data_IF_608739930054
#
_entry.id   IF_608739930054
#
_cell.length_a   1.000
_cell.length_b   1.000
_cell.length_c   1.000
_cell.angle_alpha   90.00
_cell.angle_beta   90.00
_cell.angle_gamma   90.00
#
_symmetry.space_group_name_H-M   'P 1'
#
loop_
_entity.id
_entity.type
_entity.pdbx_description
1 polymer ?
#
# COMPACT_ATOMS: atom_id res chain seq x y z
N UNK A 1 13.46 -41.70 -30.95
CA UNK A 1 14.25 -41.12 -30.52
C UNK A 1 13.35 -39.76 -30.11
N UNK A 2 12.26 -39.25 -31.04
CA UNK A 2 11.13 -38.63 -30.66
C UNK A 2 9.96 -38.77 -29.61
N UNK A 3 9.37 -40.15 -29.47
CA UNK A 3 8.68 -40.54 -28.60
C UNK A 3 9.25 -40.32 -26.70
N UNK A 4 10.61 -40.48 -26.91
CA UNK A 4 10.67 -40.01 -25.38
C UNK A 4 10.13 -38.52 -24.87
N UNK A 5 10.84 -37.81 -26.02
CA UNK A 5 10.56 -36.26 -25.68
C UNK A 5 9.09 -35.89 -25.30
N UNK A 6 8.23 -36.62 -26.22
CA UNK A 6 6.86 -36.52 -25.92
C UNK A 6 6.92 -36.94 -24.58
N UNK A 7 6.97 -37.71 -24.02
CA UNK A 7 6.24 -38.41 -22.50
C UNK A 7 6.72 -37.63 -21.31
N UNK A 8 8.48 -37.26 -21.58
CA UNK A 8 8.39 -36.37 -20.47
C UNK A 8 8.07 -34.81 -20.76
N UNK A 9 7.71 -34.56 -21.80
CA UNK A 9 7.04 -32.96 -21.39
C UNK A 9 5.02 -33.23 -20.72
N UNK A 10 4.86 -34.32 -21.32
CA UNK A 10 3.40 -34.40 -20.49
C UNK A 10 3.01 -35.21 -19.04
N UNK A 11 5.15 -35.46 -18.55
CA UNK A 11 5.13 -35.85 -17.08
C UNK A 11 5.37 -34.39 -16.44
N UNK A 12 6.02 -33.66 -16.93
CA UNK A 12 6.15 -32.02 -16.38
C UNK A 12 5.10 -31.12 -16.44
N UNK A 13 3.88 -31.38 -17.16
CA UNK A 13 2.42 -30.92 -17.32
C UNK A 13 1.54 -31.39 -16.27
N UNK A 14 1.66 -32.36 -16.03
CA UNK A 14 1.00 -33.37 -14.64
C UNK A 14 1.88 -32.65 -13.05
N UNK A 15 2.88 -32.67 -13.43
CA UNK A 15 3.47 -32.21 -11.98
C UNK A 15 3.17 -30.43 -11.82
N UNK A 16 3.33 -30.15 -12.88
CA UNK A 16 2.19 -28.20 -12.21
C UNK A 16 0.88 -28.34 -12.14
N UNK A 17 -0.18 -29.15 -12.43
CA UNK A 17 -0.91 -29.36 -11.93
C UNK A 17 -1.39 -29.42 -10.62
N UNK A 18 -0.72 -31.14 -9.36
CA UNK A 18 -0.22 -30.69 -8.60
C UNK A 18 0.13 -30.00 -7.12
N UNK A 19 0.38 -29.08 -7.62
CA UNK A 19 1.28 -27.61 -7.06
C UNK A 19 0.24 -26.97 -7.15
N UNK A 20 -0.71 -26.54 -7.59
CA UNK A 20 -1.93 -26.04 -7.36
C UNK A 20 -2.78 -25.93 -6.47
N UNK A 21 -3.51 -27.08 -6.36
CA UNK A 21 -4.48 -27.56 -5.63
C UNK A 21 -4.55 -27.35 -4.12
N UNK A 22 -3.52 -27.31 -3.45
CA UNK A 22 -3.40 -26.94 -2.15
C UNK A 22 -3.25 -25.33 -1.47
N UNK A 23 -2.66 -24.69 -2.90
CA UNK A 23 -2.55 -23.37 -2.25
C UNK A 23 -3.92 -22.45 -2.47
N UNK A 24 -4.74 -22.63 -3.64
CA UNK A 24 -6.03 -22.56 -3.61
C UNK A 24 -6.68 -23.08 -2.79
N UNK A 25 -6.78 -24.26 -2.21
CA UNK A 25 -7.93 -25.00 -1.02
C UNK A 25 -7.36 -24.31 0.26
N UNK A 26 -5.63 -23.76 0.78
CA UNK A 26 -5.69 -23.02 1.63
C UNK A 26 -6.25 -22.00 1.49
N UNK A 27 -6.04 -21.25 0.48
CA UNK A 27 -6.58 -19.57 0.61
C UNK A 27 -8.03 -19.59 0.67
N UNK A 28 -8.85 -20.91 -0.03
CA UNK A 28 -10.35 -20.93 0.47
C UNK A 28 -10.23 -20.75 1.73
N UNK A 29 -9.95 -21.67 2.65
CA UNK A 29 -10.20 -21.45 3.64
C UNK A 29 -9.88 -20.47 4.66
N UNK A 30 -8.75 -19.61 4.11
CA UNK A 30 -8.30 -18.56 4.88
C UNK A 30 -9.35 -17.49 4.30
N UNK A 31 -9.66 -17.71 3.33
CA UNK A 31 -10.96 -16.62 2.79
C UNK A 31 -12.00 -16.38 3.73
N UNK A 32 -12.77 -17.85 4.04
CA UNK A 32 -13.57 -18.17 4.89
C UNK A 32 -13.77 -17.61 6.40
N UNK A 33 -12.57 -17.06 6.79
CA UNK A 33 -12.07 -16.48 8.03
C UNK A 33 -11.77 -14.66 7.84
N UNK A 34 -11.60 -14.21 6.89
CA UNK A 34 -11.18 -13.22 6.53
C UNK A 34 -13.02 -11.88 6.38
N UNK A 35 -12.93 -11.27 7.13
CA UNK A 35 -14.39 -10.81 7.21
C UNK A 35 -13.80 -9.10 6.42
N UNK A 36 -14.67 -9.24 5.42
CA UNK A 36 -14.53 -7.19 4.60
C UNK A 36 -15.99 -7.01 5.45
N UNK A 37 -15.78 -5.22 5.91
CA UNK A 37 -16.48 -4.38 6.72
C UNK A 37 -18.03 -3.91 6.00
N UNK A 38 -17.73 -4.45 4.66
CA UNK A 38 -19.19 -4.11 3.71
C UNK A 38 -19.13 -5.15 2.88
N UNK A 39 -20.64 -5.48 2.48
CA UNK A 39 -20.84 -6.59 1.52
C UNK A 39 -20.23 -6.29 0.02
N UNK A 40 -19.20 -6.17 -0.11
CA UNK A 40 -18.63 -6.25 -1.43
C UNK A 40 -19.00 -7.09 -2.72
N UNK A 41 -19.97 -6.40 -3.62
CA UNK A 41 -20.36 -7.39 -4.41
C UNK A 41 -19.27 -8.01 -5.01
N UNK A 42 -18.86 -8.94 -5.30
CA UNK A 42 -17.79 -9.69 -5.57
C UNK A 42 -17.94 -9.91 -7.38
N UNK A 43 -18.96 -9.27 -7.68
CA UNK A 43 -19.42 -9.42 -9.23
C UNK A 43 -18.75 -8.37 -9.77
N UNK A 44 -17.73 -9.13 -11.12
CA UNK A 44 -17.24 -8.58 -11.58
C UNK A 44 -18.18 -7.53 -12.82
N UNK A 45 -19.47 -7.76 -13.13
CA UNK A 45 -20.77 -7.47 -13.73
C UNK A 45 -21.36 -6.24 -13.21
N UNK A 46 -21.20 -5.83 -11.98
CA UNK A 46 -21.60 -4.39 -11.33
C UNK A 46 -20.94 -3.04 -11.97
N UNK A 47 -21.88 -1.80 -12.57
CA UNK A 47 -21.18 -0.80 -12.75
C UNK A 47 -20.76 0.21 -12.58
N UNK A 48 -20.65 -0.16 -10.64
CA UNK A 48 -20.53 0.58 -10.04
C UNK A 48 -19.46 1.31 -9.63
N UNK A 49 -18.76 1.93 -8.48
CA UNK A 49 -17.16 1.87 -8.05
C UNK A 49 -17.74 1.58 -6.73
N UNK A 50 -16.54 0.84 -6.12
CA UNK A 50 -16.49 0.78 -4.68
C UNK A 50 -14.59 0.78 -4.47
N UNK A 51 -14.65 1.40 -3.07
CA UNK A 51 -13.14 0.90 -2.41
C UNK A 51 -13.90 0.02 -0.78
N UNK A 52 -13.08 -0.91 -0.73
CA UNK A 52 -13.25 -1.36 0.57
C UNK A 52 -11.95 -1.98 1.19
N UNK A 53 -11.81 -1.99 2.62
CA UNK A 53 -10.29 -2.07 2.98
C UNK A 53 -11.03 -2.98 4.03
N UNK A 54 -9.11 -4.17 4.83
CA UNK A 54 -9.79 -4.89 5.85
C UNK A 54 -8.42 -5.38 6.82
N UNK A 55 -8.16 -5.23 8.09
CA UNK A 55 -6.90 -5.68 8.16
C UNK A 55 -6.07 -7.03 7.61
N UNK A 56 -5.12 -7.21 8.02
CA UNK A 56 -4.61 -8.52 7.59
C UNK A 56 -4.39 -9.46 8.40
N UNK A 57 -4.17 -10.72 7.81
CA UNK A 57 -4.13 -12.13 8.88
C UNK A 57 -3.62 -11.29 10.12
N UNK A 58 -3.62 -11.92 11.30
CA UNK A 58 -2.52 -11.59 12.37
C UNK A 58 -0.99 -12.15 11.92
N UNK A 59 -0.60 -12.96 11.62
CA UNK A 59 1.09 -13.54 11.21
C UNK A 59 1.64 -12.21 10.45
N UNK A 60 0.86 -11.42 9.58
CA UNK A 60 0.80 -9.89 8.84
C UNK A 60 1.18 -8.57 9.13
N UNK A 61 0.15 -8.81 10.58
CA UNK A 61 -0.68 -7.39 11.44
C UNK A 61 0.46 -6.63 11.70
N UNK A 62 1.97 -6.88 11.83
CA UNK A 62 3.01 -6.06 11.95
C UNK A 62 3.64 -5.46 10.79
N UNK A 63 3.36 -5.71 9.79
CA UNK A 63 3.98 -6.03 8.60
C UNK A 63 3.10 -5.06 7.46
N UNK A 64 1.77 -5.25 7.08
CA UNK A 64 0.56 -4.91 6.73
C UNK A 64 -0.07 -4.02 7.68
N UNK A 65 -0.47 -3.21 7.03
CA UNK A 65 -1.58 -2.04 7.40
C UNK A 65 -2.87 -2.18 6.99
N UNK A 66 -2.77 -2.48 5.61
CA UNK A 66 -4.67 -2.64 5.17
C UNK A 66 -4.52 -4.03 3.71
N UNK A 67 -5.33 -4.88 3.75
CA UNK A 67 -5.83 -5.14 2.71
C UNK A 67 -6.72 -4.44 1.89
N UNK A 68 -6.76 -4.20 0.62
CA UNK A 68 -7.81 -3.34 0.06
C UNK A 68 -8.14 -3.59 -1.14
N UNK A 69 -9.63 -3.80 -1.49
CA UNK A 69 -10.41 -4.14 -3.00
C UNK A 69 -10.34 -2.41 -3.34
N UNK A 70 -10.27 -2.24 -4.74
CA UNK A 70 -11.29 -1.21 -5.87
C UNK A 70 -11.45 -1.72 -7.00
N UNK A 71 -12.66 -1.28 -7.64
CA UNK A 71 -13.61 -0.96 -8.52
C UNK A 71 -13.42 0.20 -9.06
N UNK A 72 -13.42 0.74 -10.19
CA UNK A 72 -13.68 1.81 -10.77
C UNK A 72 -14.90 1.56 -11.96
N UNK A 73 -15.97 2.50 -11.63
CA UNK A 73 -17.15 2.66 -12.79
C UNK A 73 -16.51 2.47 -13.97
N UNK A 74 -17.54 1.63 -14.38
CA UNK A 74 -17.42 1.68 -16.30
C UNK A 74 -17.08 3.15 -17.43
N UNK A 75 -18.18 4.03 -16.60
CA UNK A 75 -18.25 5.18 -17.57
C UNK A 75 -17.30 6.18 -17.19
N UNK A 76 -16.32 5.87 -16.27
CA UNK A 76 -15.29 6.69 -15.97
C UNK A 76 -15.76 7.65 -14.46
N UNK A 77 -14.75 7.38 -13.56
CA UNK A 77 -15.60 8.46 -12.39
C UNK A 77 -14.51 9.77 -12.30
N UNK A 78 -14.53 10.35 -11.95
CA UNK A 78 -14.29 11.79 -11.28
C UNK A 78 -12.64 11.39 -11.27
N UNK A 79 -11.52 11.91 -11.99
CA UNK A 79 -9.99 11.77 -11.13
C UNK A 79 -9.59 11.61 -10.12
N UNK A 80 -9.55 10.49 -9.13
CA UNK A 80 -9.40 10.50 -7.71
C UNK A 80 -7.67 10.93 -8.13
N UNK A 81 -7.45 11.55 -6.48
CA UNK A 81 -6.15 11.98 -6.40
C UNK A 81 -5.75 11.51 -5.59
N UNK A 82 -4.72 10.25 -5.57
CA UNK A 82 -4.04 9.37 -4.54
C UNK A 82 -3.14 10.24 -3.75
N UNK A 83 -3.14 10.76 -2.47
CA UNK A 83 -2.85 11.50 -1.56
C UNK A 83 -1.39 10.71 -1.14
N UNK A 84 -0.53 11.63 -0.74
CA UNK A 84 0.64 11.26 -0.09
C UNK A 84 0.69 10.58 1.00
N UNK A 85 0.91 9.07 1.62
CA UNK A 85 0.85 8.81 2.98
C UNK A 85 2.30 7.53 3.67
N UNK A 86 3.00 8.06 2.47
CA UNK A 86 4.47 7.22 2.58
C UNK A 86 4.26 5.69 2.92
N UNK A 87 3.00 5.24 2.90
CA UNK A 87 3.29 4.23 2.08
C UNK A 87 3.93 3.03 1.15
N UNK A 88 4.25 1.64 1.39
CA UNK A 88 4.25 1.28 -0.25
C UNK A 88 3.52 0.30 -0.55
N UNK A 89 2.76 -0.05 -1.62
CA UNK A 89 1.71 -0.82 -1.64
C UNK A 89 2.25 -1.95 -2.92
N UNK A 90 1.85 -3.13 -2.64
CA UNK A 90 1.77 -4.28 -3.59
C UNK A 90 0.47 -4.27 -3.96
N UNK A 91 0.38 -3.95 -5.83
CA UNK A 91 -1.11 -3.72 -6.36
C UNK A 91 -1.15 -5.07 -7.82
N UNK A 92 -2.17 -5.61 -7.32
CA UNK A 92 -2.95 -6.32 -8.81
C UNK A 92 -3.86 -5.34 -9.93
N UNK A 93 -3.23 -5.50 -10.67
CA UNK A 93 -4.41 -4.51 -11.79
C UNK A 93 -4.79 -5.55 -12.98
N UNK A 94 -6.17 -5.39 -12.92
CA UNK A 94 -6.48 -5.83 -14.47
C UNK A 94 -7.70 -5.07 -14.58
N UNK A 95 -8.26 -5.15 -16.08
CA UNK A 95 -9.20 -4.25 -16.66
C UNK A 95 -10.07 -5.06 -16.59
N UNK A 96 -10.53 -6.20 -17.10
CA UNK A 96 -11.29 -7.31 -16.91
C UNK A 96 -11.30 -8.72 -16.92
N UNK A 97 -12.15 -9.76 -16.10
CA UNK A 97 -11.79 -10.96 -15.78
C UNK A 97 -11.30 -11.39 -16.87
N UNK A 98 -9.85 -12.76 -17.17
CA UNK A 98 -9.51 -12.65 -18.61
C UNK A 98 -8.65 -12.24 -18.83
N UNK A 99 -8.40 -11.00 -18.87
CA UNK A 99 -7.41 -9.50 -19.01
C UNK A 99 -6.08 -10.26 -18.83
N UNK A 100 -4.95 -9.61 -19.25
CA UNK A 100 -3.39 -9.91 -18.55
C UNK A 100 -3.08 -9.20 -16.99
N UNK A 101 -2.51 -9.62 -16.51
CA UNK A 101 -2.88 -9.02 -15.02
C UNK A 101 -1.02 -8.63 -14.56
N UNK A 102 -1.49 -7.40 -14.14
CA UNK A 102 0.13 -6.71 -13.76
C UNK A 102 -0.23 -6.83 -11.87
N UNK A 103 1.34 -7.21 -11.44
CA UNK A 103 1.36 -7.05 -9.68
C UNK A 103 2.24 -6.02 -9.99
N UNK A 104 2.33 -5.04 -9.53
CA UNK A 104 3.47 -4.15 -9.42
C UNK A 104 3.47 -3.51 -7.76
N UNK A 105 4.99 -3.38 -7.56
CA UNK A 105 5.29 -3.06 -6.10
C UNK A 105 5.32 -1.30 -6.58
N UNK A 106 4.18 -0.61 -5.74
CA UNK A 106 4.64 0.72 -5.58
C UNK A 106 5.30 1.43 -4.27
N UNK A 107 6.19 2.02 -4.73
CA UNK A 107 6.82 2.51 -3.61
C UNK A 107 6.23 4.20 -2.78
N UNK A 108 6.54 4.30 -1.77
CA UNK A 108 5.71 5.63 -1.15
C UNK A 108 5.80 6.90 -1.82
N UNK A 109 4.49 7.16 -1.48
CA UNK A 109 3.81 8.42 -2.83
C UNK A 109 4.52 9.79 -1.77
N UNK A 110 4.98 10.28 -2.29
CA UNK A 110 5.54 11.66 -1.29
C UNK A 110 4.90 12.87 -1.86
N UNK A 111 4.26 13.05 -3.24
CA UNK A 111 3.72 14.40 -3.85
C UNK A 111 2.06 13.51 -4.35
N UNK A 112 1.34 14.68 -4.40
CA UNK A 112 -0.17 14.08 -4.85
C UNK A 112 -0.01 13.33 -6.38
N UNK A 113 -0.68 12.42 -6.80
CA UNK A 113 -0.53 12.13 -7.89
C UNK A 113 -2.44 11.35 -8.62
N UNK A 114 -2.75 11.87 -10.01
CA UNK A 114 -4.12 11.87 -10.31
C UNK A 114 -4.11 10.01 -10.58
N UNK A 115 -4.63 9.13 -10.37
CA UNK A 115 -5.46 8.11 -11.20
C UNK A 115 -6.15 8.52 -12.46
N UNK A 116 -5.28 8.59 -13.61
CA UNK A 116 -6.59 8.94 -14.80
C UNK A 116 -7.57 8.07 -14.57
N UNK A 117 -8.47 8.72 -15.51
CA UNK A 117 -9.96 8.39 -15.82
C UNK A 117 -9.68 7.13 -16.40
N UNK A 118 -8.27 7.10 -16.51
CA UNK A 118 -8.31 5.60 -18.15
C UNK A 118 -7.35 4.47 -17.01
N UNK A 119 -7.43 3.54 -17.34
CA UNK A 119 -6.61 2.30 -16.82
C UNK A 119 -7.48 1.16 -16.27
N UNK A 120 -6.47 0.52 -15.20
CA UNK A 120 -7.21 -0.44 -14.41
C UNK A 120 -8.58 -0.73 -14.09
N UNK A 121 -9.38 -1.60 -14.21
CA UNK A 121 -11.07 -1.15 -13.67
C UNK A 121 -11.00 -1.67 -11.88
N UNK A 122 -10.25 -2.95 -11.78
CA UNK A 122 -10.45 -3.68 -10.76
C UNK A 122 -8.77 -3.48 -10.50
N UNK A 123 -8.57 -3.53 -8.64
CA UNK A 123 -7.41 -3.31 -7.82
C UNK A 123 -7.64 -3.76 -6.91
N UNK A 124 -6.67 -4.84 -6.69
CA UNK A 124 -6.50 -5.41 -5.32
C UNK A 124 -5.14 -5.23 -5.00
N UNK A 125 -4.72 -4.67 -3.53
CA UNK A 125 -3.92 -3.88 -2.87
C UNK A 125 -3.93 -4.66 -1.19
N UNK A 126 -2.13 -4.47 -1.32
CA UNK A 126 -1.71 -4.88 0.23
C UNK A 126 -0.78 -3.70 0.49
N UNK A 127 -1.20 -2.66 1.44
CA UNK A 127 -0.25 -1.87 2.16
C UNK A 127 0.47 -2.17 2.99
N UNK A 128 1.67 -1.75 3.14
CA UNK A 128 2.66 -2.13 3.85
C UNK A 128 2.66 -1.28 4.86
N UNK A 129 3.05 -1.01 6.19
CA UNK A 129 3.27 -0.14 7.13
C UNK A 129 4.84 0.24 6.79
N UNK A 130 4.98 1.79 6.91
CA UNK A 130 6.00 2.42 6.45
C UNK A 130 7.61 1.68 7.05
N UNK A 131 8.42 1.38 6.10
CA UNK A 131 9.35 0.83 6.65
C UNK A 131 9.43 -0.79 6.49
N UNK A 132 8.43 -1.29 6.54
CA UNK A 132 7.93 -2.80 6.25
C UNK A 132 8.39 -3.66 4.75
N UNK A 133 8.04 -2.79 3.31
CA UNK A 133 8.37 -2.93 2.14
C UNK A 133 10.04 -3.38 2.17
N UNK A 134 10.64 -2.31 3.03
CA UNK A 134 12.56 -2.72 2.54
C UNK A 134 12.46 -4.23 3.14
N UNK A 135 11.71 -4.47 4.17
CA UNK A 135 12.46 -5.67 4.27
C UNK A 135 11.28 -7.39 3.86
N UNK A 136 10.57 -6.95 3.21
CA UNK A 136 9.89 -7.92 2.46
C UNK A 136 10.34 -7.60 0.86
N UNK A 137 11.33 -7.23 0.67
CA UNK A 137 11.16 -6.92 -1.02
C UNK A 137 12.93 -6.64 -1.69
N UNK A 138 13.57 -6.51 -0.37
CA UNK A 138 15.07 -6.05 -0.15
C UNK A 138 15.18 -4.80 -0.99
N UNK A 139 14.51 -4.25 -1.55
CA UNK A 139 15.07 -3.15 -2.51
C UNK A 139 14.42 -2.00 -1.67
N UNK A 140 15.68 -0.88 -1.69
CA UNK A 140 15.81 0.76 -1.13
C UNK A 140 14.48 1.27 -1.71
N UNK A 141 13.76 1.64 -0.78
CA UNK A 141 12.22 2.39 -1.00
C UNK A 141 12.40 3.68 -1.47
N UNK A 142 13.91 4.51 -1.27
CA UNK A 142 14.07 5.88 -1.73
C UNK A 142 14.46 5.49 -3.72
N UNK A 143 14.79 4.28 -4.04
CA UNK A 143 14.61 4.33 -5.67
C UNK A 143 13.00 4.15 -6.59
N UNK A 144 12.61 3.68 -5.26
CA UNK A 144 11.05 3.79 -5.72
C UNK A 144 9.74 4.85 -5.64
N UNK A 145 10.79 5.42 -4.84
CA UNK A 145 9.64 6.97 -4.28
C UNK A 145 8.78 7.81 -5.54
N UNK A 146 7.82 7.33 -5.46
CA UNK A 146 6.93 7.95 -6.49
C UNK A 146 7.10 7.55 -7.89
N UNK A 147 7.04 5.78 -7.60
CA UNK A 147 7.76 4.98 -8.82
C UNK A 147 7.06 4.03 -8.27
N UNK A 148 6.66 3.01 -9.48
CA UNK A 148 6.30 1.76 -9.84
C UNK A 148 7.28 0.68 -9.96
N UNK A 149 7.76 -0.78 -10.12
CA UNK A 149 8.10 -1.69 -10.76
C UNK A 149 7.34 -3.01 -10.79
N UNK A 150 7.50 -3.29 -11.91
CA UNK A 150 6.86 -4.83 -11.94
C UNK A 150 7.27 -5.63 -10.96
N UNK A 151 6.80 -6.52 -10.52
CA UNK A 151 7.24 -7.36 -9.52
C UNK A 151 8.06 -8.74 -10.11
N UNK A 152 7.89 -8.90 -11.23
CA UNK A 152 8.41 -9.63 -12.33
C UNK A 152 10.05 -9.58 -12.46
N UNK A 153 10.46 -8.01 -12.35
CA UNK A 153 11.83 -7.32 -12.42
C UNK A 153 12.46 -7.87 -10.82
N UNK A 154 12.23 -7.82 -10.29
CA UNK A 154 12.21 -8.45 -8.67
C UNK A 154 12.35 -9.91 -8.53
N UNK A 155 10.97 -10.32 -8.63
CA UNK A 155 11.17 -11.48 -8.84
C UNK A 155 10.56 -12.46 -9.75
N UNK A 156 11.21 -12.87 -10.59
CA UNK A 156 10.33 -13.47 -12.00
C UNK A 156 9.87 -14.63 -11.53
N UNK A 157 10.13 -15.67 -11.13
CA UNK A 157 9.64 -16.61 -10.74
C UNK A 157 8.41 -17.00 -9.96
N UNK A 158 8.44 -16.26 -8.85
CA UNK A 158 7.52 -16.40 -7.59
C UNK A 158 6.22 -15.23 -8.31
N UNK A 159 6.81 -13.94 -8.99
CA UNK A 159 5.96 -13.02 -9.63
C UNK A 159 4.74 -14.17 -10.56
N UNK A 160 5.52 -15.21 -11.48
CA UNK A 160 4.65 -15.60 -12.49
C UNK A 160 4.03 -16.95 -11.28
N UNK A 161 4.25 -17.32 -10.59
CA UNK A 161 3.71 -18.69 -9.98
C UNK A 161 2.20 -17.65 -9.26
N UNK A 162 2.57 -16.99 -9.02
CA UNK A 162 1.73 -15.70 -8.33
C UNK A 162 0.36 -15.38 -8.98
N UNK A 163 0.91 -14.85 -10.16
CA UNK A 163 0.24 -14.35 -11.05
C UNK A 163 -0.52 -15.69 -12.03
N UNK A 164 0.07 -16.96 -12.14
CA UNK A 164 -0.66 -17.96 -12.22
C UNK A 164 -1.68 -18.66 -11.73
N UNK A 165 -1.84 -18.47 -10.14
CA UNK A 165 -2.82 -18.39 -9.45
C UNK A 165 -3.83 -17.68 -8.88
N UNK A 166 -3.43 -16.38 -9.24
CA UNK A 166 -4.58 -15.48 -9.14
C UNK A 166 -5.35 -15.51 -10.87
N UNK A 167 -4.74 -15.63 -11.51
CA UNK A 167 -5.71 -15.93 -13.30
C UNK A 167 -6.52 -16.57 -13.29
N UNK A 168 -6.53 -17.41 -12.34
CA UNK A 168 -7.47 -18.73 -12.52
C UNK A 168 -8.62 -18.15 -11.33
N UNK A 169 -8.42 -17.48 -10.39
CA UNK A 169 -8.87 -16.77 -9.72
C UNK A 169 -10.67 -15.81 -10.62
N UNK A 170 -11.70 -15.81 -10.21
CA UNK A 170 -12.76 -14.74 -10.56
C UNK A 170 -13.06 -14.01 -9.52
N UNK A 171 -12.62 -13.98 -8.55
CA UNK A 171 -12.76 -12.94 -7.20
C UNK A 171 -12.05 -12.41 -6.77
N UNK A 172 -12.32 -10.84 -6.22
CA UNK A 172 -11.30 -9.95 -5.86
C UNK A 172 -10.59 -10.75 -4.42
N UNK A 173 -11.96 -11.10 -3.86
CA UNK A 173 -11.57 -11.13 -2.15
C UNK A 173 -10.67 -12.67 -2.47
N UNK A 174 -10.68 -13.17 -3.03
CA UNK A 174 -9.76 -14.70 -3.77
C UNK A 174 -8.40 -14.04 -4.46
N UNK A 175 -8.27 -12.78 -4.57
CA UNK A 175 -7.12 -12.37 -5.20
C UNK A 175 -6.57 -12.17 -3.86
N UNK A 176 -7.21 -11.23 -3.23
CA UNK A 176 -6.15 -10.69 -2.03
C UNK A 176 -5.86 -11.60 -0.49
N UNK A 177 -6.80 -13.03 -0.74
CA UNK A 177 -6.32 -13.74 -0.06
C UNK A 177 -4.90 -14.72 -0.71
N UNK A 178 -4.80 -15.03 -1.96
CA UNK A 178 -3.87 -15.49 -2.34
C UNK A 178 -2.71 -14.17 -2.54
N UNK A 179 -2.96 -13.09 -2.64
CA UNK A 179 -1.72 -11.88 -2.05
C UNK A 179 -1.11 -12.57 -0.73
N UNK A 180 -1.80 -12.10 0.53
CA UNK A 180 -1.88 -12.70 1.57
C UNK A 180 -0.80 -13.85 1.87
N UNK A 181 -1.56 -15.03 0.94
CA UNK A 181 -0.49 -15.87 1.49
C UNK A 181 0.67 -16.18 0.94
N UNK A 182 1.18 -15.48 -0.55
CA UNK A 182 2.21 -15.03 -1.16
C UNK A 182 3.05 -14.43 0.11
N UNK A 183 2.31 -13.89 0.52
CA UNK A 183 3.30 -12.38 1.70
C UNK A 183 3.51 -13.70 2.62
N UNK A 184 3.05 -14.27 3.29
CA UNK A 184 3.23 -14.91 4.54
C UNK A 184 4.17 -15.71 4.39
N UNK A 185 3.83 -16.57 3.23
CA UNK A 185 5.43 -17.62 2.53
C UNK A 185 6.13 -17.13 2.34
N UNK A 186 6.62 -15.59 1.55
CA UNK A 186 7.77 -14.92 1.54
C UNK A 186 8.12 -14.75 3.20
N UNK A 187 7.41 -13.61 4.09
CA UNK A 187 8.18 -13.56 5.19
C UNK A 187 8.86 -14.36 6.43
N UNK A 188 8.02 -15.90 5.97
CA UNK A 188 8.47 -17.06 6.47
C UNK A 188 9.70 -17.42 5.92
N UNK A 189 10.34 -16.77 4.69
CA UNK A 189 11.84 -16.81 4.47
C UNK A 189 12.93 -15.99 4.33
N UNK A 190 12.10 -14.30 4.80
CA UNK A 190 13.28 -13.16 5.35
C UNK A 190 13.83 -13.95 7.05
N UNK A 191 14.72 -13.39 6.98
CA UNK A 191 15.72 -13.69 8.10
C UNK A 191 15.09 -12.28 9.06
N UNK A 192 14.89 -10.86 8.58
CA UNK A 192 14.51 -9.65 9.84
C UNK A 192 12.96 -9.45 8.23
N UNK A 193 12.44 -9.06 9.18
CA UNK A 193 10.93 -8.85 8.51
C UNK A 193 10.57 -7.30 9.02
N UNK A 194 11.15 -6.85 10.20
CA UNK A 194 11.27 -5.23 10.99
C UNK A 194 12.01 -4.10 10.56
N UNK A 195 11.45 -3.27 10.66
CA UNK A 195 12.84 -2.02 10.54
C UNK A 195 13.53 -2.24 12.12
N UNK A 196 14.43 -1.73 11.68
CA UNK A 196 15.46 -1.65 13.67
C UNK A 196 15.03 -1.06 14.51
N UNK A 197 14.79 -1.53 15.56
CA UNK A 197 14.34 -0.73 16.69
C UNK A 197 14.29 0.68 16.45
N UNK A 198 15.80 1.17 16.41
CA UNK A 198 15.40 3.11 16.65
C UNK A 198 15.22 3.62 15.17
N UNK A 199 15.00 2.37 14.20
CA UNK A 199 14.05 3.21 12.74
C UNK A 199 12.89 3.31 13.38
N UNK A 200 11.92 2.09 13.80
CA UNK A 200 10.59 2.43 14.65
C UNK A 200 10.64 3.43 15.48
N UNK A 201 11.44 3.69 16.40
CA UNK A 201 11.59 4.76 17.55
C UNK A 201 11.39 6.28 16.96
N UNK A 202 12.22 5.76 15.72
CA UNK A 202 12.14 7.69 14.71
C UNK A 202 10.84 7.35 14.06
N UNK A 203 10.54 6.62 13.61
CA UNK A 203 9.01 7.11 12.81
C UNK A 203 7.72 6.89 14.17
N UNK A 204 7.70 6.26 14.98
CA UNK A 204 6.67 7.06 15.84
C UNK A 204 6.93 8.33 16.58
N UNK A 205 8.26 9.02 17.40
CA UNK A 205 8.64 10.27 17.02
C UNK A 205 8.09 11.16 16.15
N UNK A 206 8.18 10.77 14.73
CA UNK A 206 8.41 11.91 14.16
C UNK A 206 6.80 11.93 13.59
N UNK A 207 5.78 10.91 13.69
CA UNK A 207 4.46 10.52 13.87
C UNK A 207 3.71 11.59 15.04
N UNK A 208 4.06 11.52 16.20
CA UNK A 208 3.23 11.35 17.40
C UNK A 208 3.29 13.30 17.72
N UNK A 209 4.92 13.68 17.32
CA UNK A 209 5.03 14.90 18.10
C UNK A 209 5.11 16.16 16.65
N UNK A 210 4.51 17.19 17.05
CA UNK A 210 4.37 18.03 15.83
C UNK A 210 5.62 19.24 15.49
N UNK A 211 5.53 20.03 14.86
CA UNK A 211 6.56 20.66 14.22
C UNK A 211 7.71 21.29 15.31
N UNK A 212 8.23 20.73 16.87
CA UNK A 212 8.72 20.76 18.17
C UNK A 212 10.01 19.75 18.13
N UNK A 213 10.11 18.79 17.08
CA UNK A 213 11.23 17.71 17.73
C UNK A 213 11.81 18.18 16.38
N UNK A 214 13.32 18.30 16.48
CA UNK A 214 14.49 18.63 15.00
C UNK A 214 14.70 17.07 15.55
N UNK A 215 15.01 17.04 13.79
CA UNK A 215 15.49 15.31 13.42
C UNK A 215 16.81 14.92 13.89
N UNK A 216 17.63 16.22 14.28
CA UNK A 216 19.28 16.10 15.11
C UNK A 216 18.50 15.49 16.62
N UNK A 217 17.64 16.23 17.13
CA UNK A 217 17.41 15.72 18.37
C UNK A 217 16.85 14.27 18.68
N UNK A 218 16.11 13.66 17.44
CA UNK A 218 15.84 12.55 17.32
C UNK A 218 17.04 11.41 17.09
N UNK A 219 17.84 11.96 16.09
CA UNK A 219 19.02 10.85 16.25
C UNK A 219 19.93 10.94 17.31
N UNK A 220 20.31 11.91 18.40
CA UNK A 220 20.96 12.07 19.36
C UNK A 220 20.21 11.30 20.21
N UNK A 221 19.35 10.92 20.64
CA UNK A 221 18.51 10.37 21.92
C UNK A 221 18.81 9.04 21.32
N UNK A 222 18.60 8.70 19.85
CA UNK A 222 18.98 7.47 19.27
C UNK A 222 20.73 6.57 19.16
N UNK A 223 21.58 7.73 19.60
CA UNK A 223 22.82 7.32 19.75
C UNK A 223 22.98 6.86 18.08
N UNK A 224 22.89 8.58 17.33
CA UNK A 224 23.25 8.21 15.72
C UNK A 224 23.49 9.76 15.25
N UNK A 225 24.10 10.01 14.20
CA UNK A 225 23.94 11.39 13.50
C UNK A 225 23.06 11.51 13.08
N UNK A 226 23.15 13.09 12.49
CA UNK A 226 21.38 13.04 11.50
C UNK A 226 21.40 12.42 10.57
N UNK A 227 22.88 12.34 9.56
CA UNK A 227 23.72 12.07 8.54
C UNK A 227 22.86 10.75 8.35
N UNK A 228 23.08 9.85 9.62
CA UNK A 228 23.01 8.13 9.43
C UNK A 228 21.40 8.11 9.96
N UNK A 229 20.57 8.59 10.18
CA UNK A 229 19.81 8.55 10.69
C UNK A 229 18.55 8.81 9.39
N UNK A 230 19.22 9.97 8.44
CA UNK A 230 18.41 10.17 7.16
C UNK A 230 18.74 9.05 6.13
N UNK A 231 19.66 8.65 5.84
CA UNK A 231 20.27 7.90 5.10
C UNK A 231 19.53 6.29 5.11
N UNK A 232 19.66 5.91 6.72
CA UNK A 232 18.59 4.82 6.98
C UNK A 232 17.37 4.36 6.54
N UNK A 233 16.61 6.04 7.10
CA UNK A 233 14.91 6.47 7.05
C UNK A 233 15.14 6.49 5.05
N UNK A 234 15.64 7.13 4.61
CA UNK A 234 15.55 6.94 2.80
C UNK A 234 15.67 5.78 2.62
N UNK A 235 16.58 5.15 2.82
CA UNK A 235 16.52 3.43 2.48
C UNK A 235 15.15 2.33 2.76
N UNK A 236 14.85 2.74 4.42
CA UNK A 236 14.06 1.66 4.59
C UNK A 236 12.41 2.44 4.29
N UNK A 237 12.50 3.45 4.44
CA UNK A 237 10.80 4.53 4.54
C UNK A 237 10.59 5.23 3.07
N UNK A 238 12.02 5.18 2.31
CA UNK A 238 11.54 5.82 0.70
C UNK A 238 11.63 7.05 0.97
N UNK A 239 11.82 7.85 2.21
CA UNK A 239 11.55 9.27 1.92
C UNK A 239 12.50 9.73 3.30
N UNK A 240 12.99 11.20 3.62
CA UNK A 240 13.74 11.58 4.07
C UNK A 240 12.54 11.98 5.44
N UNK A 241 13.77 12.17 6.79
CA UNK A 241 12.30 12.03 7.89
C UNK A 241 11.54 13.11 8.55
N UNK A 242 12.15 14.25 7.70
CA UNK A 242 10.96 15.63 7.54
C UNK A 242 10.43 15.56 6.51
N UNK A 243 10.21 15.24 5.26
CA UNK A 243 9.44 14.66 4.70
C UNK A 243 7.89 13.75 4.94
N UNK A 244 8.36 12.61 5.87
CA UNK A 244 7.26 11.92 6.66
C UNK A 244 7.17 12.16 7.53
N UNK A 245 7.66 13.56 8.38
CA UNK A 245 6.64 14.21 9.70
C UNK A 245 5.94 14.79 8.79
N UNK A 246 6.12 15.66 7.48
CA UNK A 246 4.92 16.50 6.74
C UNK A 246 3.87 15.49 6.57
N UNK A 247 3.81 14.66 5.76
CA UNK A 247 3.29 14.14 5.28
C UNK A 247 2.47 13.10 6.53
N UNK A 248 2.60 13.19 7.42
CA UNK A 248 2.31 12.51 9.41
C UNK A 248 1.31 13.49 9.49
N UNK A 249 1.79 14.73 9.89
CA UNK A 249 1.02 15.86 9.73
C UNK A 249 -0.29 16.16 9.41
N UNK A 250 -0.21 16.15 7.74
CA UNK A 250 -1.05 16.07 6.63
C UNK A 250 -2.00 14.82 6.93
N UNK A 251 -1.87 14.02 6.93
CA UNK A 251 -2.52 13.04 7.42
C UNK A 251 -3.70 12.80 8.34
N UNK A 252 -3.29 13.18 9.30
CA UNK A 252 -3.43 13.54 11.04
C UNK A 252 -4.48 14.99 10.36
N UNK A 253 -4.35 15.97 9.81
CA UNK A 253 -5.28 17.26 9.69
C UNK A 253 -6.19 16.69 8.63
N UNK A 254 -5.89 16.15 8.05
CA UNK A 254 -7.17 15.48 7.14
C UNK A 254 -8.09 14.72 7.38
N UNK A 255 -7.77 13.64 8.33
CA UNK A 255 -8.62 12.85 9.05
C UNK A 255 -9.26 13.72 9.74
N UNK A 256 -8.84 15.10 10.65
CA UNK A 256 -9.84 16.04 11.17
C UNK A 256 -10.85 16.37 10.67
N UNK A 257 -10.26 17.14 9.26
CA UNK A 257 -10.88 17.82 8.51
C UNK A 257 -12.13 16.78 8.02
N UNK A 258 -11.92 15.47 7.45
CA UNK A 258 -12.99 14.99 7.35
C UNK A 258 -14.09 14.35 8.24
N UNK A 259 -13.40 14.06 9.37
CA UNK A 259 -14.63 13.80 10.54
C UNK A 259 -15.72 15.16 10.86
N UNK A 260 -15.17 16.37 11.08
CA UNK A 260 -15.24 17.52 11.02
C UNK A 260 -16.66 17.64 10.80
N UNK A 261 -17.86 17.72 12.05
CA UNK A 261 -19.25 17.92 11.85
C UNK A 261 -19.77 19.22 11.47
N UNK A 262 -18.33 20.33 12.00
CA UNK A 262 -19.08 21.71 11.34
C UNK A 262 -17.16 22.01 10.74
N UNK A 263 -17.60 23.50 10.17
CA UNK A 263 -16.72 23.88 10.16
C UNK A 263 -15.70 24.25 11.17
N UNK A 264 -14.10 22.96 11.56
CA UNK A 264 -13.26 23.43 12.36
C UNK A 264 -12.74 24.82 12.66
N UNK A 265 -11.99 25.65 13.76
CA UNK A 265 -11.51 26.53 13.97
C UNK A 265 -10.04 26.13 13.23
N UNK A 266 -9.81 26.89 12.30
CA UNK A 266 -8.46 26.50 11.22
C UNK A 266 -7.52 27.01 12.50
N UNK A 267 -7.38 27.70 13.31
CA UNK A 267 -5.74 27.73 13.98
C UNK A 267 -5.77 26.78 15.14
N UNK A 268 -6.72 26.78 15.65
CA UNK A 268 -6.70 25.10 16.79
C UNK A 268 -6.31 23.91 16.06
N UNK A 269 -6.96 23.59 14.91
CA UNK A 269 -6.29 22.52 13.97
C UNK A 269 -5.61 22.14 13.55
N UNK A 270 -4.70 23.21 13.38
CA UNK A 270 -3.48 23.78 13.01
C UNK A 270 -2.34 23.35 14.07
N UNK A 271 -2.71 23.99 15.05
CA UNK A 271 -1.68 23.77 16.79
C UNK A 271 -2.16 21.85 16.72
N UNK A 272 -3.25 21.62 16.97
CA UNK A 272 -3.54 20.41 17.00
C UNK A 272 -2.59 19.13 16.49
N UNK A 273 -2.64 19.80 15.07
CA UNK A 273 -1.55 18.66 14.15
C UNK A 273 -0.49 19.10 14.16
N UNK A 274 -0.18 19.82 14.87
CA UNK A 274 1.68 20.51 15.11
C UNK A 274 2.12 21.66 13.90
N UNK A 275 1.35 22.23 13.07
CA UNK A 275 1.64 23.38 12.32
C UNK A 275 2.31 24.38 13.35
N UNK A 276 2.81 25.48 12.66
CA UNK A 276 3.57 26.64 13.58
C UNK A 276 2.34 27.37 13.39
N UNK A 277 1.66 27.54 12.51
CA UNK A 277 -0.06 28.51 11.90
C UNK A 277 -0.73 27.91 11.14
N UNK A 278 -2.02 28.60 11.03
CA UNK A 278 -3.06 28.16 9.76
C UNK A 278 -2.40 28.27 8.82
N UNK A 279 -1.68 29.72 8.07
CA UNK A 279 -0.99 30.12 6.82
C UNK A 279 -0.40 28.46 6.53
N UNK A 280 1.05 28.11 7.46
CA UNK A 280 1.47 26.93 7.14
C UNK A 280 0.35 25.20 6.95
N UNK A 281 -0.74 25.36 7.81
CA UNK A 281 -1.42 23.92 7.42
C UNK A 281 -2.40 24.59 6.15
N UNK A 282 -2.45 25.42 6.23
CA UNK A 282 -3.36 25.65 4.52
C UNK A 282 -1.68 25.47 3.17
N UNK A 283 -0.95 26.24 3.61
CA UNK A 283 0.02 25.75 2.36
C UNK A 283 0.62 24.60 2.33
N UNK A 284 0.69 23.83 3.40
CA UNK A 284 1.13 22.14 3.40
C UNK A 284 -0.26 21.52 2.74
N UNK A 285 -1.35 21.56 3.25
CA UNK A 285 -2.74 21.14 2.70
C UNK A 285 -2.89 21.33 1.12
N UNK A 286 -2.54 22.57 0.48
CA UNK A 286 -2.51 22.92 -1.12
C UNK A 286 -1.68 21.90 -1.44
N UNK A 287 -0.25 21.64 -1.14
CA UNK A 287 0.79 21.24 -1.57
C UNK A 287 0.24 19.63 -1.37
N UNK A 288 -0.38 19.06 -1.35
CA UNK A 288 -0.63 17.52 -0.92
C UNK A 288 -1.92 17.34 -1.71
N UNK A 289 -3.14 18.10 -1.90
CA UNK A 289 -4.32 17.92 -2.19
C UNK A 289 -4.92 19.30 -3.22
N UNK A 290 -3.59 20.10 -3.57
CA UNK A 290 -4.32 21.34 -5.01
C UNK A 290 -5.33 22.04 -4.13
N UNK A 291 -6.14 21.91 -2.75
CA UNK A 291 -6.83 22.57 -2.43
C UNK A 291 -6.80 23.10 -0.76
N UNK A 292 -7.33 24.13 -0.25
CA UNK A 292 -7.14 24.55 0.80
C UNK A 292 -8.36 23.63 1.82
N UNK A 293 -8.09 23.31 3.09
CA UNK A 293 -9.15 22.28 3.90
C UNK A 293 -9.86 23.06 3.66
N UNK A 294 -10.19 24.47 3.58
CA UNK A 294 -11.93 24.75 3.40
C UNK A 294 -12.45 24.01 2.34
N UNK A 295 -11.74 24.33 0.96
CA UNK A 295 -12.44 23.80 -0.63
C UNK A 295 -12.21 22.64 -0.18
N UNK A 296 -11.62 21.41 0.30
CA UNK A 296 -11.67 20.15 -0.04
C UNK A 296 -13.12 19.59 1.40
N UNK A 297 -13.31 20.33 2.26
CA UNK A 297 -14.01 19.97 2.91
C UNK A 297 -15.69 20.33 2.08
N UNK A 298 -15.62 21.24 1.50
CA UNK A 298 -17.27 21.64 0.48
C UNK A 298 -16.83 20.67 -0.83
N UNK A 299 -16.02 20.32 -1.39
CA UNK A 299 -16.26 19.76 -2.34
C UNK A 299 -16.61 18.18 -2.06
N UNK A 300 -16.47 17.57 -0.66
CA UNK A 300 -17.25 15.91 0.05
C UNK A 300 -18.06 15.81 0.61
N UNK A 301 -18.90 17.06 1.00
CA UNK A 301 -20.07 17.79 1.27
C UNK A 301 -21.27 17.30 0.32
N UNK A 302 -22.12 15.98 0.87
CA UNK A 302 -23.20 15.94 -0.09
C UNK A 302 -23.77 16.72 -0.32
#
# INVERSE_FOLDING_TARGET
MEQRVLDDGMKMLGRASDARAPAVEKARAASASAHWPTVVSDSFVDEGGFYAERSAVPSLARVVDAIWIARRPINGGEPRAILPDAHADLILRLERPGDPIRLDLNGPPTTPFVNGVTGPRFLVGVRFRPGHAFSCFGVAMSELQNQRIPLSDLWPQEAAELLNCVGASTSLQMMATLLESFLVQRLRRSLSSEPSRELAQAMVALSGRGNSVRVRSIAGALGMSERHLRRKFEVVVGTSPKTFARIQRFRKALTLVERASSTPEWASLASLCGYFDQAHLIHDFKRMTSLTPQQWRNARRP
#
